data_IF_883206480359
#
_entry.id   IF_883206480359
#
_cell.length_a   1.000
_cell.length_b   1.000
_cell.length_c   1.000
_cell.angle_alpha   90.00
_cell.angle_beta   90.00
_cell.angle_gamma   90.00
#
_symmetry.space_group_name_H-M   'P 1'
#
loop_
_entity.id
_entity.type
_entity.pdbx_description
1 polymer ?
#
# COMPACT_ATOMS: atom_id res chain seq x y z
N UNK A 1 31.29 -17.76 15.80
CA UNK A 1 30.14 -16.86 15.12
C UNK A 1 30.68 -15.61 14.26
N UNK A 2 31.37 -16.05 13.01
CA UNK A 2 31.87 -14.72 12.30
C UNK A 2 30.27 -13.59 12.38
N UNK A 3 31.05 -12.23 12.31
CA UNK A 3 30.15 -11.25 12.40
C UNK A 3 29.58 -11.19 11.11
N UNK A 4 28.43 -12.03 10.40
CA UNK A 4 28.49 -11.42 9.00
C UNK A 4 28.38 -10.02 8.52
N UNK A 5 29.34 -9.67 7.99
CA UNK A 5 29.70 -8.34 7.58
C UNK A 5 28.33 -7.51 7.23
N UNK A 6 28.02 -6.22 8.01
CA UNK A 6 26.89 -5.46 7.84
C UNK A 6 26.08 -5.04 6.45
N UNK A 7 27.36 -5.04 5.64
CA UNK A 7 26.91 -4.62 3.86
C UNK A 7 26.40 -6.36 3.46
N UNK A 8 25.99 -7.04 3.87
CA UNK A 8 25.68 -8.85 3.76
C UNK A 8 24.32 -8.45 3.60
N UNK A 9 23.59 -7.29 4.87
CA UNK A 9 22.24 -7.45 4.89
C UNK A 9 21.62 -6.48 4.12
N UNK A 10 20.32 -7.57 3.14
CA UNK A 10 19.81 -6.24 2.26
C UNK A 10 18.99 -5.32 2.27
N UNK A 11 18.79 -4.83 3.71
CA UNK A 11 18.43 -3.13 4.37
C UNK A 11 19.28 -2.40 3.51
N UNK A 12 20.83 -2.92 4.06
CA UNK A 12 22.14 -1.93 3.53
C UNK A 12 22.25 -1.82 2.49
N UNK A 13 22.37 -2.93 1.75
CA UNK A 13 22.48 -2.79 -0.08
C UNK A 13 20.97 -2.18 -0.34
N UNK A 14 20.00 -1.75 0.07
CA UNK A 14 18.86 -1.08 -0.47
C UNK A 14 18.90 0.36 -0.31
N UNK A 15 19.18 1.18 1.25
CA UNK A 15 19.75 2.36 1.38
C UNK A 15 21.22 2.87 0.29
N UNK A 16 22.28 2.00 0.31
CA UNK A 16 23.11 2.24 -0.67
C UNK A 16 22.39 2.41 -2.04
N UNK A 17 21.94 1.50 -2.18
CA UNK A 17 21.27 1.44 -3.61
C UNK A 17 20.14 2.72 -3.93
N UNK A 18 19.20 2.91 -2.80
CA UNK A 18 18.58 4.30 -3.39
C UNK A 18 19.39 5.37 -3.17
N UNK A 19 20.68 6.10 -2.37
CA UNK A 19 21.66 7.30 -2.24
C UNK A 19 22.31 6.88 -3.68
N UNK A 20 22.49 5.92 -4.15
CA UNK A 20 23.07 6.04 -5.53
C UNK A 20 22.18 6.48 -6.75
N UNK A 21 21.27 5.81 -6.75
CA UNK A 21 20.68 6.30 -7.85
C UNK A 21 19.91 7.94 -7.42
N UNK A 22 19.91 8.45 -6.23
CA UNK A 22 19.48 9.79 -6.28
C UNK A 22 20.64 10.48 -6.18
N UNK A 23 21.94 9.72 -6.45
CA UNK A 23 23.12 11.02 -6.85
C UNK A 23 23.46 10.69 -8.35
N UNK A 24 23.68 9.29 -8.80
CA UNK A 24 22.86 9.76 -10.59
C UNK A 24 21.95 10.43 -11.38
N UNK A 25 20.92 10.39 -10.50
CA UNK A 25 19.70 10.93 -11.06
C UNK A 25 19.88 12.78 -10.97
N UNK A 26 20.60 13.06 -10.15
CA UNK A 26 21.09 14.66 -9.48
C UNK A 26 22.42 14.71 -10.60
N UNK A 27 23.17 14.18 -10.68
CA UNK A 27 24.28 14.21 -11.38
C UNK A 27 24.78 14.44 -13.09
N UNK A 28 23.46 13.95 -13.17
CA UNK A 28 23.33 12.63 -14.96
C UNK A 28 21.40 12.96 -15.02
N UNK A 29 20.56 13.26 -15.04
CA UNK A 29 19.48 13.80 -15.40
C UNK A 29 19.18 12.69 -16.27
N UNK A 30 19.62 12.60 -17.62
CA UNK A 30 19.73 11.97 -18.50
C UNK A 30 19.95 10.32 -18.50
N UNK A 31 20.87 10.08 -18.10
CA UNK A 31 21.41 8.35 -17.37
C UNK A 31 20.47 8.11 -16.50
N UNK A 32 19.59 9.19 -15.59
CA UNK A 32 18.65 8.86 -14.12
C UNK A 32 17.66 8.15 -14.89
N UNK A 33 16.82 8.98 -16.03
CA UNK A 33 15.56 8.91 -16.79
C UNK A 33 15.89 7.51 -17.40
N UNK A 34 16.94 6.82 -17.93
CA UNK A 34 16.99 5.61 -18.70
C UNK A 34 16.90 4.67 -17.77
N UNK A 35 17.29 4.56 -16.07
CA UNK A 35 17.57 3.80 -15.20
C UNK A 35 16.29 3.02 -14.85
N UNK A 36 15.12 3.71 -15.51
CA UNK A 36 13.05 3.67 -15.45
C UNK A 36 12.89 2.10 -15.60
N UNK A 37 13.89 1.49 -16.38
CA UNK A 37 12.85 -0.42 -16.40
C UNK A 37 14.14 -0.91 -15.59
N UNK A 38 14.74 -0.50 -14.76
CA UNK A 38 15.28 -1.51 -13.25
C UNK A 38 14.23 -1.53 -12.59
N UNK A 39 13.69 -0.30 -12.29
CA UNK A 39 12.56 -0.09 -11.56
C UNK A 39 11.32 -0.65 -11.64
N UNK A 40 10.90 -0.69 -13.15
CA UNK A 40 9.65 -1.05 -13.72
C UNK A 40 9.69 -2.67 -13.86
N UNK A 41 10.69 -3.28 -14.15
CA UNK A 41 11.38 -4.54 -14.22
C UNK A 41 11.23 -5.22 -12.67
N UNK A 42 11.26 -5.02 -12.00
CA UNK A 42 11.72 -5.45 -10.69
C UNK A 42 10.21 -4.93 -10.09
N UNK A 43 9.38 -4.46 -9.95
CA UNK A 43 8.12 -4.38 -9.75
C UNK A 43 7.03 -5.50 -10.54
N UNK A 44 7.45 -5.65 -11.60
CA UNK A 44 7.24 -6.46 -12.71
C UNK A 44 7.20 -7.64 -12.56
N UNK A 45 8.49 -8.21 -11.84
CA UNK A 45 9.14 -9.80 -11.16
C UNK A 45 7.98 -9.80 -10.15
N UNK A 46 8.03 -8.87 -9.25
CA UNK A 46 7.20 -9.15 -7.62
C UNK A 46 5.58 -9.25 -8.19
N UNK A 47 4.76 -8.21 -8.84
CA UNK A 47 3.61 -8.52 -9.84
C UNK A 47 3.51 -9.94 -9.85
N UNK A 48 4.25 -10.76 -10.62
CA UNK A 48 3.70 -12.27 -11.46
C UNK A 48 4.13 -12.69 -10.18
N UNK A 49 4.44 -12.94 -8.96
CA UNK A 49 4.24 -14.00 -7.92
C UNK A 49 3.05 -13.63 -7.25
N UNK A 50 2.55 -12.03 -6.90
CA UNK A 50 1.37 -11.95 -5.89
C UNK A 50 0.36 -13.03 -5.89
N UNK A 51 -0.35 -13.25 -7.06
CA UNK A 51 -1.65 -14.13 -7.20
C UNK A 51 -1.25 -15.58 -6.63
N UNK A 52 0.07 -16.25 -6.92
CA UNK A 52 0.11 -17.08 -6.50
C UNK A 52 0.17 -17.17 -5.44
N UNK A 53 0.78 -16.17 -4.02
CA UNK A 53 1.15 -16.25 -2.93
C UNK A 53 0.18 -15.87 -2.62
N UNK A 54 -1.01 -15.07 -2.16
CA UNK A 54 -2.38 -14.90 -1.70
C UNK A 54 -3.23 -15.94 -2.40
N UNK A 55 -3.27 -16.44 -3.41
CA UNK A 55 -4.13 -17.54 -3.69
C UNK A 55 -3.62 -18.99 -2.48
N UNK A 56 -2.04 -19.48 -2.65
CA UNK A 56 -2.30 -20.42 -1.61
C UNK A 56 -1.83 -19.98 -0.27
N UNK A 57 -1.64 -18.95 0.24
CA UNK A 57 -1.41 -18.02 1.67
C UNK A 57 -3.21 -18.17 2.20
N UNK A 58 -3.91 -17.89 1.45
CA UNK A 58 -5.59 -17.74 1.71
C UNK A 58 -6.10 -18.81 1.79
N UNK A 59 -5.83 -19.25 0.72
CA UNK A 59 -6.40 -21.01 0.37
C UNK A 59 -6.51 -21.87 1.66
N UNK A 60 -5.12 -22.04 2.11
CA UNK A 60 -4.44 -22.96 2.67
C UNK A 60 -4.87 -22.69 4.49
N UNK A 61 -4.97 -20.79 4.60
CA UNK A 61 -5.18 -20.26 5.99
C UNK A 61 -6.95 -20.74 6.05
N UNK A 62 -7.42 -20.54 5.01
CA UNK A 62 -9.15 -21.13 5.17
C UNK A 62 -9.10 -22.42 5.38
N UNK A 63 -8.46 -22.95 4.59
CA UNK A 63 -8.74 -24.84 4.67
C UNK A 63 -8.33 -25.58 6.17
N UNK A 64 -7.66 -25.04 6.69
CA UNK A 64 -7.07 -25.22 8.11
C UNK A 64 -7.99 -25.29 8.95
N UNK A 65 -9.15 -23.94 9.06
CA UNK A 65 -10.13 -23.70 9.96
C UNK A 65 -11.05 -24.60 10.26
N UNK A 66 -11.45 -24.83 11.32
CA UNK A 66 -12.53 -25.98 11.32
C UNK A 66 -13.98 -24.95 11.41
N UNK A 67 -14.09 -23.84 11.32
CA UNK A 67 -15.05 -22.94 11.35
C UNK A 67 -15.04 -21.61 10.33
N UNK A 68 -16.32 -22.22 9.58
CA UNK A 68 -16.01 -21.20 8.26
C UNK A 68 -17.12 -20.20 8.72
N UNK A 69 -17.80 -19.77 10.07
CA UNK A 69 -17.67 -18.62 10.95
C UNK A 69 -16.83 -17.87 11.35
N UNK A 70 -15.71 -18.21 11.86
CA UNK A 70 -14.70 -17.33 11.89
C UNK A 70 -13.88 -16.76 10.66
N UNK A 71 -14.26 -17.06 9.51
CA UNK A 71 -13.61 -16.28 7.93
C UNK A 71 -14.42 -15.34 8.18
N UNK A 72 -15.58 -15.40 8.17
CA UNK A 72 -17.17 -14.30 7.99
C UNK A 72 -16.76 -12.72 9.16
N UNK A 73 -16.25 -13.50 10.33
CA UNK A 73 -16.33 -12.34 11.33
C UNK A 73 -14.72 -11.85 11.53
N UNK A 74 -14.09 -12.69 11.11
CA UNK A 74 -12.32 -11.78 10.64
C UNK A 74 -12.66 -10.69 9.58
N UNK A 75 -13.35 -11.29 8.28
CA UNK A 75 -13.63 -10.33 7.23
C UNK A 75 -14.66 -8.76 7.73
N UNK A 76 -15.46 -9.31 8.77
CA UNK A 76 -16.06 -7.82 9.08
C UNK A 76 -15.25 -7.22 10.34
N UNK A 77 -14.37 -7.92 10.88
CA UNK A 77 -13.33 -7.33 11.89
C UNK A 77 -12.81 -6.21 11.09
N UNK A 78 -11.75 -6.84 10.25
CA UNK A 78 -10.88 -6.25 9.45
C UNK A 78 -11.60 -5.30 8.65
N UNK A 79 -13.08 -4.91 7.69
CA UNK A 79 -13.44 -4.12 7.45
C UNK A 79 -14.16 -2.56 8.33
N UNK A 80 -14.93 -3.46 9.64
CA UNK A 80 -14.72 -2.62 10.57
C UNK A 80 -13.30 -1.61 10.86
N UNK A 81 -12.11 -2.04 10.81
CA UNK A 81 -11.06 -1.59 11.06
C UNK A 81 -10.61 -0.54 9.99
N UNK A 82 -10.91 -1.25 8.83
CA UNK A 82 -10.50 -0.64 7.64
C UNK A 82 -11.11 1.20 7.38
N UNK A 83 -12.42 0.86 7.23
CA UNK A 83 -14.02 1.80 7.68
C UNK A 83 -13.27 2.97 8.30
N UNK A 84 -12.90 2.25 10.16
CA UNK A 84 -12.60 3.35 11.01
C UNK A 84 -11.62 4.19 10.49
N UNK A 85 -10.38 3.40 10.18
CA UNK A 85 -9.55 4.18 10.13
C UNK A 85 -8.97 5.38 8.67
N UNK A 86 -9.83 4.73 7.47
CA UNK A 86 -9.88 5.17 6.61
C UNK A 86 -10.69 6.82 6.73
N UNK A 87 -11.53 6.67 7.53
CA UNK A 87 -12.44 7.59 8.07
C UNK A 87 -11.75 8.68 8.92
N UNK A 88 -10.61 7.97 9.90
CA UNK A 88 -9.90 8.93 10.69
C UNK A 88 -8.91 9.60 9.81
N UNK A 89 -8.13 9.08 8.48
CA UNK A 89 -7.43 9.35 7.61
C UNK A 89 -7.83 10.70 7.03
N UNK A 90 -9.01 10.75 6.38
CA UNK A 90 -9.43 11.42 5.37
C UNK A 90 -10.21 12.47 6.22
N UNK A 91 -10.77 12.40 7.56
CA UNK A 91 -10.85 12.96 8.59
C UNK A 91 -9.60 14.69 8.88
N UNK A 92 -8.55 13.60 8.97
CA UNK A 92 -7.44 14.52 9.63
C UNK A 92 -6.94 15.50 8.46
N UNK A 93 -6.77 14.36 7.48
CA UNK A 93 -6.18 15.00 5.74
C UNK A 93 -7.27 16.95 5.72
N UNK A 94 -8.53 16.40 6.39
CA UNK A 94 -9.14 17.56 6.01
C UNK A 94 -9.47 18.69 6.55
N UNK A 95 -8.69 18.31 8.29
CA UNK A 95 -8.68 19.36 9.48
C UNK A 95 -6.86 19.81 8.96
N UNK A 96 -6.40 19.10 8.53
CA UNK A 96 -4.90 19.62 8.11
C UNK A 96 -4.91 20.70 7.38
N UNK A 97 -5.35 20.32 6.03
CA UNK A 97 -5.71 21.14 4.96
C UNK A 97 -6.30 22.21 5.45
N UNK A 98 -7.42 22.46 5.71
CA UNK A 98 -7.98 23.19 6.43
C UNK A 98 -7.36 24.49 7.37
N UNK A 99 -6.35 23.65 8.65
CA UNK A 99 -5.77 24.84 9.55
C UNK A 99 -4.44 25.39 8.50
N UNK A 100 -3.89 24.25 7.89
CA UNK A 100 -2.24 24.99 6.96
C UNK A 100 -2.85 25.49 5.70
N UNK A 101 -3.76 25.33 4.86
CA UNK A 101 -3.95 25.89 4.06
C UNK A 101 -3.11 25.73 3.02
N UNK A 102 -2.22 24.81 2.21
CA UNK A 102 -1.32 24.68 1.54
C UNK A 102 -1.44 25.18 -0.02
N UNK A 103 -2.41 25.34 -0.84
CA UNK A 103 -3.13 25.94 -1.68
C UNK A 103 -3.22 27.48 -1.41
N UNK A 104 -3.50 28.45 -0.18
CA UNK A 104 -3.71 29.89 -0.66
C UNK A 104 -2.52 30.71 -0.58
N UNK A 105 -2.99 31.36 -1.37
CA UNK A 105 -2.11 32.60 -2.22
C UNK A 105 -1.35 32.33 -3.49
N UNK A 106 -1.91 31.36 -3.89
CA UNK A 106 -0.88 30.57 -5.51
C UNK A 106 -2.30 31.53 -6.49
N UNK A 107 -3.29 31.84 -6.13
CA UNK A 107 -4.50 32.71 -7.05
C UNK A 107 -4.07 32.55 -8.64
N UNK A 108 -4.20 30.94 -8.64
CA UNK A 108 -4.21 30.65 -10.26
C UNK A 108 -5.45 30.96 -10.73
N UNK A 109 -5.45 31.25 -12.52
CA UNK A 109 -6.73 31.54 -12.83
C UNK A 109 -6.93 29.78 -13.56
N UNK A 110 -7.96 29.03 -13.14
CA UNK A 110 -8.25 27.72 -13.95
C UNK A 110 -8.47 28.08 -15.20
N UNK A 111 -8.92 28.91 -16.33
CA UNK A 111 -8.30 29.13 -17.82
C UNK A 111 -6.97 28.94 -18.10
N UNK A 112 -6.05 29.05 -16.72
CA UNK A 112 -4.64 29.24 -17.49
C UNK A 112 -4.17 27.72 -17.54
N UNK A 113 -5.01 26.68 -16.67
CA UNK A 113 -4.49 25.27 -16.25
C UNK A 113 -4.06 24.61 -17.78
N UNK A 114 -3.87 24.48 -18.64
CA UNK A 114 -3.44 23.41 -19.57
C UNK A 114 -2.37 21.97 -19.12
N UNK A 115 -2.82 21.24 -19.70
CA UNK A 115 -2.35 19.52 -19.03
C UNK A 115 -3.05 18.57 -19.67
N UNK A 116 -2.36 17.55 -19.90
CA UNK A 116 -3.00 16.74 -20.30
C UNK A 116 -3.53 15.40 -19.54
N UNK A 117 -4.86 15.79 -18.63
CA UNK A 117 -5.44 14.86 -17.76
C UNK A 117 -6.61 14.04 -18.56
N UNK A 118 -6.66 13.81 -19.49
CA UNK A 118 -7.20 12.92 -20.23
C UNK A 118 -7.40 11.01 -19.72
N UNK A 119 -5.95 11.34 -20.07
CA UNK A 119 -5.99 9.49 -19.86
C UNK A 119 -6.54 9.29 -18.27
N UNK A 120 -6.26 9.95 -17.31
CA UNK A 120 -6.75 9.70 -16.02
C UNK A 120 -8.42 9.88 -15.76
N UNK A 121 -8.62 11.16 -16.73
CA UNK A 121 -10.49 11.17 -16.40
C UNK A 121 -11.21 10.31 -17.25
N UNK A 122 -10.56 9.39 -18.32
CA UNK A 122 -10.99 8.41 -19.44
C UNK A 122 -10.78 6.85 -18.51
N UNK A 123 -10.22 6.82 -17.55
CA UNK A 123 -9.95 5.61 -16.49
C UNK A 123 -11.08 6.05 -14.99
N UNK A 124 -11.37 7.35 -14.96
CA UNK A 124 -12.32 7.73 -13.76
C UNK A 124 -13.49 7.56 -14.29
N UNK A 125 -13.97 7.41 -14.73
CA UNK A 125 -15.15 7.36 -15.62
C UNK A 125 -15.73 6.25 -15.60
N UNK A 126 -14.70 4.83 -15.56
CA UNK A 126 -14.93 3.83 -15.43
C UNK A 126 -15.31 3.54 -14.68
N UNK A 127 -14.82 4.01 -13.27
CA UNK A 127 -14.15 3.68 -11.92
C UNK A 127 -16.14 4.10 -11.05
N UNK A 128 -17.36 3.47 -11.41
CA UNK A 128 -18.53 3.73 -10.93
C UNK A 128 -18.53 2.46 -9.55
N UNK A 129 -19.50 2.47 -8.43
CA UNK A 129 -19.47 1.50 -7.64
C UNK A 129 -19.57 -0.09 -7.97
N UNK A 130 -20.82 0.21 -8.54
CA UNK A 130 -21.66 -0.73 -9.46
C UNK A 130 -20.17 -2.13 -10.72
N UNK A 131 -19.71 -0.84 -11.20
CA UNK A 131 -18.12 -1.31 -11.65
C UNK A 131 -17.29 -2.25 -10.83
N UNK A 132 -17.30 -1.45 -9.98
CA UNK A 132 -16.16 -1.74 -8.96
C UNK A 132 -16.65 -3.28 -8.23
N UNK A 133 -18.04 -3.67 -7.75
CA UNK A 133 -18.32 -4.82 -7.32
C UNK A 133 -18.29 -5.37 -8.53
N UNK A 134 -18.96 -5.26 -9.67
CA UNK A 134 -18.54 -6.61 -10.49
C UNK A 134 -17.58 -6.96 -10.91
N UNK A 135 -16.75 -6.11 -10.94
CA UNK A 135 -15.38 -6.44 -10.92
C UNK A 135 -14.33 -7.20 -10.45
N UNK A 136 -14.87 -7.82 -8.95
CA UNK A 136 -14.61 -8.61 -8.25
C UNK A 136 -14.60 -10.23 -8.18
N UNK A 137 -16.01 -10.19 -9.14
CA UNK A 137 -16.29 -11.28 -9.87
C UNK A 137 -15.29 -11.63 -11.42
N UNK A 138 -14.33 -12.65 -11.33
CA UNK A 138 -13.43 -12.53 -12.42
C UNK A 138 -14.40 -13.51 -13.58
N UNK A 139 -13.95 -13.67 -14.72
CA UNK A 139 -14.34 -14.21 -15.90
C UNK A 139 -14.63 -15.60 -16.02
N UNK A 140 -13.40 -16.20 -15.28
CA UNK A 140 -13.04 -17.69 -14.78
C UNK A 140 -12.31 -17.69 -13.73
N UNK A 141 -12.44 -19.11 -13.52
CA UNK A 141 -11.93 -19.59 -11.56
C UNK A 141 -10.24 -19.26 -11.99
N UNK A 142 -9.63 -19.26 -12.83
CA UNK A 142 -8.38 -18.95 -13.28
C UNK A 142 -7.45 -17.86 -13.75
N UNK A 143 -8.39 -17.42 -14.23
CA UNK A 143 -8.34 -15.96 -14.66
C UNK A 143 -7.50 -15.01 -13.73
N UNK A 144 -8.13 -15.04 -12.50
CA UNK A 144 -7.11 -13.70 -11.63
C UNK A 144 -5.92 -14.14 -11.26
N UNK A 145 -5.25 -15.68 -11.50
CA UNK A 145 -4.02 -16.12 -11.18
C UNK A 145 -3.34 -15.41 -12.03
N UNK A 146 -3.81 -15.08 -13.47
CA UNK A 146 -2.90 -13.98 -14.42
C UNK A 146 -3.41 -13.12 -14.82
N UNK A 147 -4.27 -12.61 -14.10
CA UNK A 147 -4.52 -11.01 -14.03
C UNK A 147 -4.17 -10.05 -13.18
N UNK A 148 -4.22 -8.74 -13.18
CA UNK A 148 -3.65 -7.77 -12.00
C UNK A 148 -4.48 -7.80 -10.79
N UNK A 149 -5.64 -7.99 -11.01
CA UNK A 149 -6.99 -8.12 -9.49
C UNK A 149 -6.72 -8.88 -8.51
N UNK A 150 -6.41 -8.19 -7.38
CA UNK A 150 -5.74 -8.91 -6.74
C UNK A 150 -7.69 -9.18 -5.62
N UNK A 151 -8.62 -8.41 -6.19
CA UNK A 151 -9.56 -8.68 -5.48
C UNK A 151 -10.57 -10.45 -5.68
N UNK A 152 -9.95 -10.30 -7.07
CA UNK A 152 -10.43 -11.28 -8.20
C UNK A 152 -9.76 -12.74 -7.31
N UNK A 153 -8.38 -12.45 -7.19
CA UNK A 153 -7.42 -13.62 -6.68
C UNK A 153 -8.12 -14.03 -5.42
N UNK A 154 -8.67 -12.98 -4.34
CA UNK A 154 -9.56 -13.29 -2.84
C UNK A 154 -10.59 -13.97 -3.08
N UNK A 155 -11.60 -13.21 -4.14
CA UNK A 155 -12.59 -13.91 -4.10
C UNK A 155 -12.33 -16.10 -4.48
N UNK A 156 -11.53 -16.06 -5.27
CA UNK A 156 -11.21 -17.58 -5.99
C UNK A 156 -10.22 -18.28 -4.38
N UNK A 157 -9.49 -17.79 -3.94
CA UNK A 157 -8.54 -18.02 -2.79
C UNK A 157 -9.87 -17.95 -1.65
N UNK A 158 -10.57 -17.63 -1.45
CA UNK A 158 -11.88 -17.53 -0.21
C UNK A 158 -12.23 -18.69 -0.78
N UNK A 159 -13.15 -18.91 -2.04
CA UNK A 159 -14.12 -20.04 -2.72
C UNK A 159 -13.64 -21.21 -2.58
N UNK A 160 -12.26 -21.00 -2.90
CA UNK A 160 -11.49 -22.60 -2.84
C UNK A 160 -11.21 -22.92 -1.51
N UNK A 161 -10.60 -22.19 -0.52
CA UNK A 161 -10.81 -22.79 0.84
C UNK A 161 -11.77 -23.21 1.71
N UNK A 162 -12.72 -22.14 1.59
CA UNK A 162 -14.29 -22.54 1.51
C UNK A 162 -14.56 -24.10 1.55
N UNK A 163 -14.28 -24.61 0.01
CA UNK A 163 -14.81 -25.77 -0.90
C UNK A 163 -13.72 -26.76 -0.28
N UNK A 164 -12.52 -26.41 -0.21
CA UNK A 164 -11.53 -27.80 0.60
C UNK A 164 -12.41 -27.74 2.33
N UNK A 165 -12.70 -27.17 2.62
CA UNK A 165 -13.70 -27.24 4.24
C UNK A 165 -14.84 -27.97 4.45
N UNK A 166 -15.29 -27.60 2.80
CA UNK A 166 -16.80 -28.56 3.32
C UNK A 166 -16.77 -30.26 2.46
N UNK A 167 -15.33 -30.31 1.96
CA UNK A 167 -15.35 -31.51 1.41
C UNK A 167 -14.20 -32.38 1.82
N UNK A 168 -13.44 -31.44 3.01
CA UNK A 168 -12.46 -32.45 3.69
C UNK A 168 -12.06 -33.41 3.32
N UNK A 169 -12.16 -34.61 4.13
CA UNK A 169 -11.41 -35.83 3.37
C UNK A 169 -11.35 -36.20 2.10
N UNK A 170 -12.19 -35.64 1.37
CA UNK A 170 -11.99 -35.98 0.10
C UNK A 170 -10.54 -35.18 -0.77
N UNK A 171 -10.53 -33.97 -0.33
CA UNK A 171 -9.84 -32.98 -0.78
C UNK A 171 -8.01 -32.74 0.21
N UNK A 172 -8.02 -33.82 1.01
CA UNK A 172 -6.87 -33.48 1.67
C UNK A 172 -5.62 -33.82 0.83
N UNK A 173 -5.50 -34.67 -0.37
CA UNK A 173 -4.50 -34.81 -1.10
C UNK A 173 -4.47 -33.34 -2.24
N UNK A 174 -5.15 -32.68 -2.10
CA UNK A 174 -5.33 -30.92 -2.82
C UNK A 174 -4.27 -30.35 -2.01
N UNK A 175 -4.99 -30.26 -0.92
CA UNK A 175 -4.50 -28.95 0.21
C UNK A 175 -2.85 -29.82 0.75
N UNK A 176 -2.84 -30.50 0.58
CA UNK A 176 -1.48 -31.10 1.00
C UNK A 176 -0.32 -30.85 -0.21
N UNK A 177 -0.68 -31.18 -1.41
CA UNK A 177 -0.37 -30.24 -2.48
C UNK A 177 -0.01 -28.32 -2.20
N UNK A 178 -1.04 -28.22 -2.14
CA UNK A 178 -0.86 -26.80 -2.08
C UNK A 178 0.23 -26.66 -1.03
N UNK A 179 0.33 -27.46 0.25
CA UNK A 179 1.00 -26.86 1.10
C UNK A 179 2.60 -26.75 0.62
N UNK A 180 3.09 -27.72 0.13
CA UNK A 180 4.10 -28.50 -0.64
C UNK A 180 4.48 -27.56 -1.45
N UNK A 181 3.47 -26.65 -2.64
CA UNK A 181 3.78 -25.99 -3.51
C UNK A 181 4.12 -24.36 -2.95
N UNK A 182 3.67 -24.01 -1.66
CA UNK A 182 4.05 -22.89 -1.00
C UNK A 182 5.29 -23.00 -0.25
N UNK A 183 6.17 -23.80 -0.24
CA UNK A 183 7.57 -23.71 0.28
C UNK A 183 8.84 -23.61 -1.12
N UNK A 184 8.68 -23.81 -2.58
CA UNK A 184 8.89 -23.38 -3.72
C UNK A 184 8.59 -22.38 -3.85
N UNK A 185 7.20 -21.67 -3.81
CA UNK A 185 6.73 -20.37 -4.38
C UNK A 185 7.16 -19.05 -3.61
N UNK A 186 7.38 -19.77 -2.02
CA UNK A 186 8.04 -18.53 -0.77
C UNK A 186 9.48 -18.47 -1.41
N UNK A 187 10.25 -19.33 -2.10
CA UNK A 187 11.47 -19.36 -2.52
C UNK A 187 12.09 -18.38 -3.53
N UNK A 188 11.00 -18.90 -4.08
CA UNK A 188 10.78 -17.56 -5.38
C UNK A 188 10.99 -16.22 -4.64
N UNK A 189 9.55 -15.76 -3.99
CA UNK A 189 9.61 -14.78 -3.46
C UNK A 189 10.79 -14.18 -2.62
N UNK A 190 11.73 -14.95 -1.93
CA UNK A 190 13.23 -14.57 -0.98
C UNK A 190 14.11 -14.79 -2.42
N UNK A 191 14.28 -15.32 -3.29
CA UNK A 191 14.72 -15.05 -4.98
C UNK A 191 14.66 -13.51 -5.15
N UNK A 192 13.22 -13.29 -5.70
CA UNK A 192 13.18 -12.07 -6.24
C UNK A 192 13.57 -10.56 -5.13
N UNK A 193 13.60 -10.83 -3.77
CA UNK A 193 13.64 -9.83 -3.06
C UNK A 193 15.10 -9.26 -3.33
N UNK A 194 15.85 -10.56 -3.70
CA UNK A 194 17.49 -10.16 -3.81
C UNK A 194 18.13 -9.13 -4.53
N UNK A 195 16.89 -8.99 -5.42
CA UNK A 195 17.19 -7.76 -6.60
C UNK A 195 16.32 -6.70 -6.17
N UNK A 196 15.68 -6.60 -4.96
CA UNK A 196 15.54 -5.46 -4.46
C UNK A 196 16.07 -3.82 -4.66
N UNK A 197 17.39 -4.12 -4.05
CA UNK A 197 18.57 -3.11 -4.03
C UNK A 197 18.34 -2.15 -6.18
N UNK A 198 18.89 -3.31 -7.14
CA UNK A 198 18.70 -2.80 -8.20
C UNK A 198 16.92 -2.19 -8.74
N UNK A 199 15.92 -2.78 -7.92
CA UNK A 199 14.73 -1.74 -8.52
C UNK A 199 14.57 -0.86 -7.59
N UNK A 200 15.09 -0.87 -6.71
CA UNK A 200 15.32 0.47 -5.67
C UNK A 200 16.10 1.76 -6.15
N UNK A 201 17.32 1.46 -6.34
CA UNK A 201 18.33 2.26 -7.27
C UNK A 201 17.49 2.94 -8.70
N UNK A 202 16.99 1.78 -9.37
CA UNK A 202 16.45 2.48 -10.91
C UNK A 202 15.30 3.21 -10.71
N UNK A 203 14.46 3.07 -9.63
CA UNK A 203 13.68 3.51 -9.46
C UNK A 203 13.48 5.43 -8.84
N UNK A 204 14.75 5.35 -8.36
CA UNK A 204 15.03 6.44 -7.44
C UNK A 204 15.88 7.24 -8.21
N UNK A 205 16.75 6.69 -9.30
CA UNK A 205 17.11 7.40 -10.18
C UNK A 205 16.40 8.14 -11.57
N UNK A 206 15.82 6.98 -11.22
CA UNK A 206 14.42 7.62 -12.90
C UNK A 206 13.46 9.03 -12.03
N UNK A 207 13.35 8.90 -10.71
CA UNK A 207 12.44 9.92 -10.30
C UNK A 207 13.46 11.27 -10.34
N UNK A 208 14.45 11.12 -9.77
CA UNK A 208 15.67 12.09 -9.27
C UNK A 208 15.90 12.77 -10.92
N UNK A 209 16.12 12.56 -11.22
CA UNK A 209 16.49 12.36 -13.02
C UNK A 209 15.17 13.29 -13.93
N UNK A 210 14.28 12.52 -13.70
CA UNK A 210 12.96 13.07 -14.59
C UNK A 210 12.41 14.41 -13.80
N UNK A 211 12.09 14.32 -12.45
CA UNK A 211 11.40 15.30 -11.84
C UNK A 211 12.04 16.38 -11.26
N UNK A 212 13.86 16.50 -10.71
CA UNK A 212 14.41 16.61 -10.17
C UNK A 212 14.00 17.24 -8.85
N UNK A 213 14.97 17.91 -8.32
CA UNK A 213 15.05 18.70 -7.13
C UNK A 213 14.51 19.96 -6.55
N UNK A 214 14.53 20.41 -8.00
CA UNK A 214 13.82 22.12 -7.99
C UNK A 214 12.33 22.20 -8.33
N UNK A 215 11.77 20.76 -9.20
CA UNK A 215 10.28 20.93 -8.94
C UNK A 215 9.56 20.73 -7.65
N UNK A 216 10.02 20.44 -6.89
CA UNK A 216 9.51 20.00 -5.70
C UNK A 216 9.74 21.07 -4.71
N UNK A 217 10.31 22.19 -4.68
CA UNK A 217 10.60 23.50 -4.37
C UNK A 217 9.29 24.68 -4.39
N UNK A 218 8.63 24.12 -5.65
CA UNK A 218 7.61 25.32 -5.58
C UNK A 218 6.17 24.36 -5.16
N UNK A 219 6.49 23.26 -4.79
CA UNK A 219 4.90 22.33 -3.99
C UNK A 219 5.47 22.14 -2.86
N UNK A 220 6.85 22.31 -2.09
CA UNK A 220 7.60 21.93 -0.72
C UNK A 220 6.40 21.70 0.01
N UNK A 221 6.36 22.82 0.13
CA UNK A 221 5.00 22.71 1.61
C UNK A 221 3.70 21.89 1.69
N UNK A 222 2.92 21.65 0.11
CA UNK A 222 1.98 20.42 0.30
C UNK A 222 2.83 19.16 0.63
N UNK A 223 3.75 19.26 0.05
CA UNK A 223 4.35 17.63 0.14
C UNK A 223 4.90 17.43 1.80
N UNK A 224 5.35 18.75 2.13
CA UNK A 224 5.39 18.65 3.70
C UNK A 224 4.75 18.62 4.70
N UNK A 225 3.67 19.51 4.16
CA UNK A 225 1.91 18.84 4.90
C UNK A 225 1.77 17.75 4.92
N UNK A 226 1.67 17.14 3.54
CA UNK A 226 1.57 15.66 3.47
C UNK A 226 2.27 15.13 4.51
N UNK A 227 3.47 14.92 4.25
CA UNK A 227 4.42 14.13 4.88
C UNK A 227 4.28 14.35 6.46
N UNK A 228 4.21 15.27 7.09
CA UNK A 228 4.00 15.19 8.58
C UNK A 228 2.64 15.29 9.08
N UNK A 229 2.05 14.94 8.07
CA UNK A 229 0.36 14.41 8.43
C UNK A 229 0.19 12.73 8.36
N UNK A 230 1.09 12.58 7.76
CA UNK A 230 1.21 10.76 7.69
C UNK A 230 2.00 10.69 8.49
N UNK A 231 3.17 11.02 9.09
CA UNK A 231 3.75 11.00 10.35
C UNK A 231 3.30 11.06 11.70
N UNK A 232 2.63 12.13 11.79
CA UNK A 232 1.80 12.40 12.98
C UNK A 232 0.17 11.23 12.70
N UNK A 233 -0.45 10.56 11.65
CA UNK A 233 -1.33 9.66 12.10
C UNK A 233 -0.89 8.74 12.07
N UNK A 234 0.82 7.80 11.49
CA UNK A 234 1.39 6.67 12.09
C UNK A 234 1.47 6.96 13.36
N UNK A 235 2.17 7.66 13.89
CA UNK A 235 2.42 7.78 15.30
C UNK A 235 1.48 8.16 16.20
N UNK A 236 0.67 9.05 16.01
CA UNK A 236 0.03 9.19 17.06
C UNK A 236 -1.70 8.38 16.79
N UNK A 237 -2.15 8.48 15.37
CA UNK A 237 -3.33 7.01 15.66
C UNK A 237 -2.99 5.86 15.70
N UNK A 238 -2.27 5.43 14.53
CA UNK A 238 -1.62 4.02 14.44
C UNK A 238 -0.95 3.58 15.76
N UNK A 239 0.11 4.48 16.36
CA UNK A 239 0.71 4.61 17.67
C UNK A 239 0.03 4.13 18.69
N UNK A 240 -1.23 4.75 19.25
CA UNK A 240 -1.91 4.38 19.81
C UNK A 240 -2.93 3.14 20.14
N UNK A 241 -3.32 3.32 18.76
CA UNK A 241 -3.69 1.35 18.23
C UNK A 241 -2.85 0.54 19.27
N UNK A 242 -1.66 0.45 17.91
CA UNK A 242 -0.39 -0.31 19.10
C UNK A 242 -0.66 -0.42 20.27
N UNK A 243 0.05 0.51 20.57
CA UNK A 243 -0.42 0.35 22.60
C UNK A 243 -1.45 -0.53 22.90
N UNK A 244 -3.10 -0.14 22.59
CA UNK A 244 -3.65 -0.20 23.20
C UNK A 244 -3.95 -1.73 22.75
N UNK A 245 -3.17 -2.69 21.71
CA UNK A 245 -3.19 -3.77 21.55
C UNK A 245 -1.75 -4.70 21.92
N UNK A 246 -1.04 -3.81 22.99
CA UNK A 246 -0.19 -4.49 23.46
C UNK A 246 1.55 -4.65 22.43
N UNK A 247 1.54 -3.84 21.90
CA UNK A 247 2.80 -3.78 20.78
C UNK A 247 3.45 -2.15 20.44
N UNK A 248 4.10 -2.09 20.44
CA UNK A 248 5.37 -0.74 20.40
C UNK A 248 5.64 -0.50 18.34
N UNK A 249 4.89 0.17 18.33
CA UNK A 249 4.57 0.55 16.71
C UNK A 249 6.33 1.21 16.04
N UNK A 250 6.90 1.74 16.38
CA UNK A 250 8.61 2.07 16.34
C UNK A 250 9.25 0.73 15.97
N UNK A 251 9.31 -0.30 16.91
CA UNK A 251 9.40 -1.73 17.08
C UNK A 251 8.99 -2.54 15.81
N UNK A 252 7.50 -2.32 15.49
CA UNK A 252 7.30 -2.78 14.15
C UNK A 252 7.91 -2.44 13.19
N UNK A 253 7.87 -1.17 13.18
CA UNK A 253 8.47 -0.36 11.74
C UNK A 253 10.03 -0.47 11.57
N UNK A 254 10.66 -0.93 12.04
CA UNK A 254 11.80 -1.53 12.61
C UNK A 254 12.49 -2.90 12.04
N UNK A 255 11.39 -3.77 12.48
CA UNK A 255 10.58 -4.98 12.18
C UNK A 255 10.89 -5.10 10.42
N UNK A 256 10.08 -4.39 9.88
CA UNK A 256 9.21 -4.18 8.43
C UNK A 256 10.41 -3.39 7.23
N UNK A 257 11.53 -2.81 8.57
CA UNK A 257 12.27 -1.93 7.69
C UNK A 257 12.52 -1.73 6.61
N UNK A 258 13.18 -3.62 6.05
CA UNK A 258 13.51 -3.94 4.95
C UNK A 258 12.47 -3.47 3.64
N UNK A 259 11.14 -3.77 3.87
CA UNK A 259 10.00 -3.81 3.21
C UNK A 259 9.50 -2.56 3.27
N UNK A 260 9.37 -1.74 4.22
CA UNK A 260 9.31 -0.05 4.27
C UNK A 260 10.31 0.70 3.42
N UNK A 261 11.70 0.58 3.46
CA UNK A 261 12.44 0.87 2.34
C UNK A 261 12.45 0.59 0.91
N UNK A 262 12.37 -0.77 0.73
CA UNK A 262 11.68 -1.11 -0.74
C UNK A 262 10.39 -0.60 -1.23
N UNK A 263 8.98 -0.43 -0.51
CA UNK A 263 8.10 0.62 -0.65
C UNK A 263 8.64 1.80 -0.80
N UNK A 264 9.49 2.44 0.06
CA UNK A 264 10.28 3.99 -0.57
C UNK A 264 10.79 3.83 -1.53
N UNK A 265 11.64 3.28 -2.34
CA UNK A 265 12.25 3.03 -3.13
C UNK A 265 11.58 2.76 -4.33
N UNK A 266 10.31 2.00 -4.76
CA UNK A 266 9.34 1.87 -5.42
C UNK A 266 8.58 3.08 -5.98
N UNK A 267 8.64 3.18 -5.03
CA UNK A 267 6.80 4.12 -4.58
C UNK A 267 5.23 3.16 -4.48
N UNK A 268 5.40 1.99 -4.61
CA UNK A 268 4.76 0.69 -4.62
C UNK A 268 4.56 0.12 -3.50
N UNK A 269 3.93 -0.08 -2.67
CA UNK A 269 3.36 -0.85 -1.41
C UNK A 269 2.80 -2.40 -2.24
N UNK A 270 2.64 -2.85 -3.51
CA UNK A 270 3.24 -3.86 -3.79
C UNK A 270 3.88 -4.56 -3.82
N UNK A 271 4.76 -3.94 -3.67
CA UNK A 271 6.37 -4.30 -4.17
C UNK A 271 6.72 -4.82 -2.53
N UNK A 272 6.48 -5.05 -1.48
CA UNK A 272 6.45 -5.57 -0.06
C UNK A 272 5.51 -6.49 0.19
N UNK A 273 4.13 -6.29 -0.57
CA UNK A 273 3.54 -7.48 -0.13
C UNK A 273 3.95 -9.06 0.41
N UNK A 274 4.70 -9.41 -0.41
CA UNK A 274 4.84 -11.00 0.38
C UNK A 274 5.90 -11.30 0.96
N UNK A 275 6.86 -9.76 1.13
CA UNK A 275 7.97 -9.85 2.40
C UNK A 275 6.98 -9.29 3.71
N UNK A 276 5.86 -8.77 3.62
CA UNK A 276 5.02 -7.90 4.90
C UNK A 276 4.30 -9.67 5.02
N UNK A 277 3.71 -10.26 4.19
CA UNK A 277 3.13 -11.46 4.81
C UNK A 277 3.88 -12.45 5.45
N UNK A 278 4.92 -12.66 4.87
CA UNK A 278 5.74 -13.51 5.52
C UNK A 278 6.50 -13.24 7.05
N UNK A 279 6.62 -11.75 6.94
CA UNK A 279 7.32 -11.25 8.26
C UNK A 279 6.07 -11.42 9.38
N UNK A 280 5.03 -11.06 8.94
CA UNK A 280 3.55 -11.25 9.73
C UNK A 280 3.24 -12.45 10.18
N UNK A 281 3.30 -13.65 9.49
CA UNK A 281 3.54 -14.50 10.32
C UNK A 281 4.12 -15.28 11.26
N UNK A 282 5.90 -14.69 10.85
CA UNK A 282 6.29 -15.18 11.68
C UNK A 282 6.34 -14.30 12.98
N UNK A 283 6.05 -13.23 12.31
CA UNK A 283 5.39 -12.57 14.53
C UNK A 283 4.58 -13.30 15.02
N UNK A 284 3.98 -14.20 14.31
CA UNK A 284 3.00 -14.88 15.72
C UNK A 284 1.09 -14.75 14.82
N UNK A 285 1.15 -13.71 13.61
CA UNK A 285 -0.18 -13.91 13.20
C UNK A 285 -0.64 -15.09 12.28
N UNK A 286 -1.64 -15.76 12.52
CA UNK A 286 -2.29 -16.61 12.08
C UNK A 286 -2.10 -16.14 10.33
N UNK A 287 -1.76 -17.60 9.88
CA UNK A 287 -1.47 -17.81 8.51
C UNK A 287 -3.23 -17.31 7.70
N UNK A 288 -4.43 -17.52 7.71
CA UNK A 288 -5.69 -16.95 7.91
C UNK A 288 -5.89 -15.61 8.15
N UNK A 289 -5.26 -14.75 8.82
CA UNK A 289 -5.41 -13.52 9.53
C UNK A 289 -4.48 -12.94 8.01
N UNK A 290 -3.38 -13.03 8.07
CA UNK A 290 -2.68 -12.67 7.05
C UNK A 290 -2.78 -12.86 5.82
N UNK A 291 -3.25 -14.03 5.38
CA UNK A 291 -3.85 -14.00 3.87
C UNK A 291 -5.19 -13.43 3.33
N UNK A 292 -5.88 -12.93 4.30
CA UNK A 292 -7.13 -12.36 4.75
C UNK A 292 -6.81 -11.06 4.54
N UNK A 293 -6.14 -10.27 5.97
CA UNK A 293 -6.01 -9.26 6.12
C UNK A 293 -5.28 -8.31 5.49
N UNK A 294 -3.98 -8.53 5.16
CA UNK A 294 -3.27 -7.95 4.28
C UNK A 294 -3.61 -7.50 2.80
N UNK A 295 -3.71 -8.57 2.06
CA UNK A 295 -4.18 -8.19 0.82
C UNK A 295 -5.27 -7.77 0.60
N UNK A 296 -6.56 -7.69 1.42
CA UNK A 296 -7.57 -7.38 1.79
C UNK A 296 -7.67 -5.94 1.75
N UNK A 297 -6.50 -5.46 2.94
CA UNK A 297 -6.15 -4.11 3.36
C UNK A 297 -5.36 -3.53 1.82
N UNK A 298 -5.01 -3.65 0.77
CA UNK A 298 -4.01 -3.11 -0.07
C UNK A 298 -5.29 -2.55 -1.04
N UNK A 299 -6.65 -2.37 -0.71
CA UNK A 299 -7.24 -2.73 -1.44
C UNK A 299 -8.56 -1.69 -1.15
N UNK A 300 -8.90 -1.73 0.92
CA UNK A 300 -9.67 -1.03 1.56
C UNK A 300 -9.30 -0.07 2.63
N UNK A 301 -7.91 -0.27 3.16
CA UNK A 301 -7.15 0.24 4.08
C UNK A 301 -5.66 1.17 3.72
N UNK A 302 -6.16 1.95 2.48
CA UNK A 302 -5.52 3.05 1.74
C UNK A 302 -4.68 4.45 2.61
N UNK A 303 -4.95 4.77 3.84
CA UNK A 303 -4.63 5.59 4.91
C UNK A 303 -4.01 6.59 4.48
N UNK A 304 -2.90 6.30 3.85
CA UNK A 304 -2.22 7.33 3.20
C UNK A 304 -2.96 7.80 2.08
N UNK A 305 -3.42 7.19 1.22
CA UNK A 305 -4.29 7.54 -0.02
C UNK A 305 -5.59 8.59 0.27
N UNK A 306 -6.27 8.24 1.25
CA UNK A 306 -7.10 9.05 2.06
C UNK A 306 -6.65 10.26 2.59
N UNK A 307 -5.60 10.31 3.30
CA UNK A 307 -5.26 11.61 3.60
C UNK A 307 -5.00 12.36 2.58
N UNK A 308 -4.07 11.84 1.88
CA UNK A 308 -3.60 12.70 -0.04
C UNK A 308 -4.30 13.22 -0.84
N UNK A 309 -5.90 12.35 -0.64
CA UNK A 309 -7.19 12.40 -1.49
C UNK A 309 -7.66 14.05 -1.00
N UNK A 310 -8.04 14.11 0.60
CA UNK A 310 -8.46 15.46 0.95
C UNK A 310 -7.18 16.31 1.22
N UNK A 311 -6.45 16.77 0.98
CA UNK A 311 -5.25 17.51 1.59
C UNK A 311 -5.26 18.33 0.00
N UNK A 312 -4.78 16.62 -0.69
CA UNK A 312 -4.36 17.67 -2.93
C UNK A 312 -5.99 18.51 -3.17
N UNK A 313 -7.34 17.71 -2.56
CA UNK A 313 -8.70 18.72 -3.12
C UNK A 313 -8.64 19.61 -2.37
N UNK A 314 -8.27 19.90 -1.08
CA UNK A 314 -8.21 21.14 -1.04
C UNK A 314 -7.57 21.79 -1.24
N UNK A 315 -6.17 21.34 -1.46
CA UNK A 315 -5.03 22.13 -2.07
C UNK A 315 -5.47 23.12 -3.72
N UNK A 316 -5.52 21.72 -4.01
CA UNK A 316 -6.39 22.35 -6.04
C UNK A 316 -7.40 23.77 -5.47
N UNK A 317 -8.74 23.70 -4.33
CA UNK A 317 -9.48 24.33 -4.41
C UNK A 317 -8.72 25.56 -4.36
N UNK A 318 -7.99 25.40 -2.73
CA UNK A 318 -7.30 26.87 -2.34
C UNK A 318 -6.48 27.71 -3.20
N UNK A 319 -5.99 26.77 -4.20
CA UNK A 319 -4.94 27.07 -4.89
C UNK A 319 -5.80 28.79 -6.34
N UNK A 320 -6.90 27.37 -6.76
CA UNK A 320 -7.62 28.67 -7.66
C UNK A 320 -9.23 29.01 -7.02
N UNK A 321 -8.85 29.91 -5.73
CA UNK A 321 -9.50 30.67 -4.47
C UNK A 321 -10.79 30.01 -4.75
N UNK A 322 -10.94 29.03 -5.02
CA UNK A 322 -12.74 28.28 -4.67
C UNK A 322 -12.41 27.74 -3.37
N UNK A 323 -13.62 28.41 -2.70
CA UNK A 323 -14.31 28.36 -1.25
C UNK A 323 -14.43 26.86 -1.08
N UNK A 324 -15.02 26.11 -0.41
CA UNK A 324 -15.08 25.26 0.10
C UNK A 324 -16.79 24.53 1.19
N UNK A 325 -17.61 25.24 1.13
CA UNK A 325 -18.22 25.24 2.50
C UNK A 325 -18.62 23.91 3.09
N UNK A 326 -18.27 23.75 4.07
CA UNK A 326 -17.83 22.13 5.24
C UNK A 326 -18.92 21.63 4.49
N UNK A 327 -20.58 21.72 3.99
CA UNK A 327 -21.13 20.38 3.03
C UNK A 327 -20.17 19.69 2.09
N UNK A 328 -20.07 20.43 1.36
CA UNK A 328 -19.07 19.92 0.00
C UNK A 328 -17.97 19.19 0.27
N UNK A 329 -17.04 19.98 1.76
CA UNK A 329 -15.93 19.20 2.10
C UNK A 329 -16.35 17.90 2.50
N UNK A 330 -17.82 17.68 3.61
CA UNK A 330 -18.26 16.13 3.56
C UNK A 330 -18.86 15.45 3.03
N UNK A 331 -19.36 15.91 1.99
CA UNK A 331 -19.58 15.50 0.10
C UNK A 331 -18.19 15.25 -0.35
N UNK A 332 -16.85 16.09 -0.16
CA UNK A 332 -15.73 15.06 -0.85
C UNK A 332 -15.54 13.96 0.24
N UNK A 333 -15.90 13.96 1.23
CA UNK A 333 -14.88 12.86 2.29
C UNK A 333 -16.00 11.88 2.00
N UNK A 334 -17.08 11.72 1.54
CA UNK A 334 -18.17 10.44 1.47
C UNK A 334 -17.50 9.99 -0.19
N UNK A 335 -17.71 10.80 -1.05
CA UNK A 335 -16.84 10.33 -2.48
C UNK A 335 -15.47 9.84 -2.21
N UNK A 336 -14.64 10.67 -1.35
CA UNK A 336 -13.03 9.72 -1.40
C UNK A 336 -13.08 8.71 -0.77
N UNK A 337 -14.16 8.82 0.10
CA UNK A 337 -14.19 7.11 0.95
C UNK A 337 -14.68 6.23 0.23
N UNK A 338 -15.86 6.23 -1.07
CA UNK A 338 -16.23 5.14 -1.84
C UNK A 338 -14.82 4.90 -2.79
N UNK A 339 -14.50 6.12 -3.09
CA UNK A 339 -13.58 6.22 -4.60
C UNK A 339 -12.49 5.54 -4.13
N UNK A 340 -11.08 5.66 -2.79
CA UNK A 340 -10.61 5.15 -2.31
C UNK A 340 -9.94 3.45 -2.56
N UNK A 341 -11.51 2.82 -2.63
CA UNK A 341 -11.55 1.20 -2.26
C UNK A 341 -11.25 0.97 -3.81
N UNK A 342 -11.30 1.63 -4.53
CA UNK A 342 -10.79 0.81 -6.12
C UNK A 342 -9.68 1.40 -6.41
N UNK A 343 -8.94 2.17 -5.26
CA UNK A 343 -7.67 2.04 -5.80
C UNK A 343 -6.48 0.89 -5.57
N UNK A 344 -5.70 0.93 -6.82
CA UNK A 344 -4.94 -0.03 -6.40
C UNK A 344 -3.34 0.78 -5.35
N UNK A 345 -2.57 -0.74 -5.11
CA UNK A 345 -1.00 -0.20 -4.49
C UNK A 345 -0.27 0.24 -5.40
N UNK A 346 -0.53 0.53 -6.68
CA UNK A 346 0.54 1.12 -7.82
C UNK A 346 0.91 2.88 -7.52
N UNK A 347 2.12 2.88 -8.26
CA UNK A 347 2.18 4.25 -8.74
C UNK A 347 1.04 5.05 -9.85
N UNK A 348 0.87 6.08 -9.22
CA UNK A 348 -0.67 6.63 -10.04
C UNK A 348 -1.78 6.44 -9.83
N UNK A 349 -1.88 5.13 -9.06
CA UNK A 349 -3.68 5.00 -8.69
C UNK A 349 -3.80 5.89 -7.74
N UNK A 350 -3.42 6.63 -6.97
CA UNK A 350 -4.21 7.39 -6.17
C UNK A 350 -4.73 8.97 -6.56
N UNK A 351 -3.42 9.04 -8.04
CA UNK A 351 -3.86 10.47 -8.99
C UNK A 351 -5.10 9.82 -9.36
N UNK A 352 -5.46 8.79 -9.96
CA UNK A 352 -6.71 7.85 -10.27
C UNK A 352 -7.94 8.12 -10.01
N UNK A 353 -7.35 8.05 -8.81
CA UNK A 353 -8.96 7.68 -7.56
C UNK A 353 -8.88 9.23 -6.82
N UNK A 354 -8.18 10.27 -7.07
CA UNK A 354 -8.69 11.79 -6.96
C UNK A 354 -9.05 12.04 -8.15
N UNK A 355 -9.02 12.17 -9.54
CA UNK A 355 -9.02 12.54 -10.24
C UNK A 355 -11.32 11.85 -10.62
N UNK A 356 -11.58 10.67 -10.02
CA UNK A 356 -12.45 10.14 -9.96
C UNK A 356 -13.06 10.72 -8.97
N UNK A 357 -12.89 11.17 -7.80
CA UNK A 357 -13.47 12.02 -6.64
C UNK A 357 -13.59 13.35 -7.04
N UNK A 358 -12.93 14.15 -7.46
CA UNK A 358 -13.09 15.76 -7.94
C UNK A 358 -14.39 15.48 -9.37
N UNK A 359 -14.55 14.64 -10.13
CA UNK A 359 -15.46 14.23 -11.08
C UNK A 359 -16.53 14.08 -10.74
N UNK A 360 -16.92 14.13 -9.43
CA UNK A 360 -18.37 13.56 -8.56
C UNK A 360 -18.49 15.14 -7.71
N UNK A 361 -17.19 15.85 -7.45
CA UNK A 361 -17.06 17.35 -7.21
C UNK A 361 -17.13 18.25 -7.99
N UNK A 362 -17.93 18.80 -8.62
CA UNK A 362 -17.88 19.79 -10.33
C UNK A 362 -17.47 21.23 -9.54
N UNK A 363 -17.55 21.53 -7.96
CA UNK A 363 -16.71 22.47 -7.41
C UNK A 363 -15.57 22.37 -7.82
N UNK A 364 -14.41 21.75 -7.94
CA UNK A 364 -13.33 21.50 -8.17
C UNK A 364 -12.64 21.14 -9.60
N UNK A 365 -12.23 21.92 -10.01
CA UNK A 365 -12.36 21.56 -11.98
C UNK A 365 -11.08 20.56 -11.38
N UNK A 366 -10.70 19.41 -12.86
CA UNK A 366 -10.01 18.17 -12.71
C UNK A 366 -9.02 18.94 -13.17
N UNK A 367 -8.78 19.83 -14.37
CA UNK A 367 -7.70 20.30 -14.54
C UNK A 367 -7.02 20.90 -13.66
N UNK A 368 -7.45 21.16 -12.69
CA UNK A 368 -6.28 21.76 -11.64
C UNK A 368 -5.80 20.58 -10.94
N UNK A 369 -5.80 19.54 -11.53
CA UNK A 369 -5.10 18.13 -11.22
C UNK A 369 -3.37 18.63 -11.58
N UNK A 370 -3.17 19.27 -12.68
CA UNK A 370 -2.16 19.96 -13.38
C UNK A 370 -1.21 20.23 -12.04
N UNK A 371 -1.40 20.84 -11.63
CA UNK A 371 -0.81 21.99 -9.94
C UNK A 371 -0.04 20.84 -9.15
N UNK A 372 -0.47 19.44 -9.32
CA UNK A 372 0.29 18.35 -8.04
C UNK A 372 0.54 17.35 -8.97
N UNK A 373 0.04 17.30 -10.68
CA UNK A 373 1.20 16.27 -11.70
C UNK A 373 2.65 15.87 -10.84
N UNK A 374 3.43 17.18 -11.28
CA UNK A 374 4.68 17.28 -11.01
C UNK A 374 5.30 16.48 -9.71
N UNK A 375 4.60 16.63 -8.37
CA UNK A 375 4.68 16.16 -7.39
C UNK A 375 4.44 15.07 -6.96
N UNK A 376 3.38 14.33 -8.09
CA UNK A 376 2.50 13.45 -7.36
C UNK A 376 3.43 11.91 -7.04
N UNK A 377 4.93 12.04 -7.49
CA UNK A 377 5.69 10.78 -7.22
C UNK A 377 6.12 10.81 -6.25
N UNK A 378 6.46 12.08 -5.81
CA UNK A 378 6.74 12.03 -4.00
C UNK A 378 6.03 11.93 -2.92
N UNK A 379 4.68 12.44 -3.68
CA UNK A 379 3.28 12.08 -2.75
C UNK A 379 3.25 10.55 -2.04
N UNK A 380 3.23 9.85 -3.55
CA UNK A 380 3.09 8.36 -3.73
C UNK A 380 3.85 7.72 -3.06
N UNK A 381 5.35 7.43 -2.92
CA UNK A 381 6.11 7.46 -1.84
C UNK A 381 6.07 7.02 -0.62
N UNK A 382 4.95 8.42 0.08
CA UNK A 382 4.60 8.49 1.36
C UNK A 382 3.36 8.09 1.80
N UNK A 383 2.44 7.50 0.03
CA UNK A 383 1.06 7.17 0.82
C UNK A 383 1.31 5.87 0.48
N UNK A 384 1.93 5.14 0.14
CA UNK A 384 2.50 3.72 0.10
C UNK A 384 3.02 3.23 1.01
N UNK A 385 4.27 3.93 1.89
CA UNK A 385 4.49 3.96 3.31
C UNK A 385 3.55 3.63 4.49
N UNK A 386 2.73 4.90 4.42
CA UNK A 386 1.65 4.75 5.09
C UNK A 386 0.53 4.08 4.77
N UNK A 387 0.01 3.68 3.72
CA UNK A 387 -0.68 2.32 3.64
C UNK A 387 -0.14 1.00 4.03
N UNK A 388 1.21 0.74 3.70
CA UNK A 388 1.53 -0.66 4.44
C UNK A 388 2.22 -0.89 5.71
N UNK A 389 2.10 0.82 6.21
CA UNK A 389 2.44 0.68 8.01
C UNK A 389 0.94 0.79 8.35
N UNK A 390 -0.11 0.95 8.10
CA UNK A 390 -1.57 0.61 8.54
C UNK A 390 -2.19 -0.55 8.43
N UNK A 391 -1.80 -0.78 7.46
CA UNK A 391 -2.89 -2.55 6.63
C UNK A 391 -1.14 -3.57 7.52
N UNK A 392 0.04 -3.42 8.35
CA UNK A 392 0.51 -4.14 9.21
C UNK A 392 0.23 -4.06 10.03
N UNK A 393 -0.30 -2.80 11.25
CA UNK A 393 -0.87 -2.49 12.34
C UNK A 393 -2.21 -3.16 12.16
N UNK A 394 -2.68 -3.18 11.31
CA UNK A 394 -4.46 -3.39 11.18
C UNK A 394 -4.39 -5.20 11.25
N UNK A 395 -3.43 -6.02 10.14
CA UNK A 395 -3.37 -7.19 10.82
C UNK A 395 -3.47 -7.80 11.75
N UNK A 396 -1.85 -7.30 13.04
CA UNK A 396 -1.59 -7.07 13.97
C UNK A 396 -3.09 -7.45 15.08
N UNK A 397 -3.61 -5.90 15.08
CA UNK A 397 -4.67 -6.23 15.59
C UNK A 397 -5.74 -6.95 15.71
N UNK A 398 -6.36 -7.17 14.18
CA UNK A 398 -7.28 -7.84 13.75
C UNK A 398 -6.74 -10.02 14.80
N UNK A 399 -5.93 -9.90 14.45
CA UNK A 399 -5.30 -10.93 14.66
C UNK A 399 -5.06 -10.91 16.28
N UNK A 400 -5.07 -10.14 17.05
CA UNK A 400 -5.43 -10.39 18.75
C UNK A 400 -6.86 -10.41 18.98
N UNK A 401 -7.47 -9.25 17.81
CA UNK A 401 -9.01 -9.48 18.14
C UNK A 401 -9.82 -11.15 18.23
N UNK A 402 -8.98 -11.78 17.09
CA UNK A 402 -9.30 -12.85 16.80
C UNK A 402 -8.82 -13.93 17.91
N UNK A 403 -8.02 -13.21 19.14
CA UNK A 403 -7.30 -14.33 19.48
C UNK A 403 -6.03 -15.31 19.14
N UNK A 404 -5.82 -14.94 17.68
CA UNK A 404 -5.19 -15.61 17.04
C UNK A 404 -3.66 -15.09 16.45
N UNK A 405 -3.35 -14.23 17.91
CA UNK A 405 -1.48 -13.81 17.71
C UNK A 405 -1.09 -14.26 19.05
N UNK A 406 0.19 -15.18 18.95
CA UNK A 406 1.07 -15.51 19.09
C UNK A 406 1.71 -14.40 19.67
N UNK A 407 1.08 -13.71 21.17
CA UNK A 407 2.36 -12.31 21.59
C UNK A 407 3.32 -12.63 21.97
N UNK A 408 3.39 -13.85 22.22
CA UNK A 408 5.39 -14.03 22.91
C UNK A 408 6.36 -14.22 21.60
N UNK A 409 5.43 -14.83 20.62
CA UNK A 409 6.54 -15.01 19.56
C UNK A 409 6.21 -13.04 18.91
N UNK A 410 5.43 -12.21 19.06
CA UNK A 410 5.65 -10.97 18.44
C UNK A 410 6.27 -10.17 19.70
N UNK A 411 6.22 -10.16 20.36
CA UNK A 411 7.34 -9.52 21.39
C UNK A 411 8.95 -9.84 21.26
N UNK A 412 8.74 -11.20 20.82
CA UNK A 412 10.42 -11.47 20.56
C UNK A 412 10.50 -11.01 19.29
N UNK A 413 10.43 -11.09 17.91
CA UNK A 413 10.29 -10.94 16.85
C UNK A 413 10.64 -9.31 16.76
N UNK A 414 10.24 -8.45 17.50
CA UNK A 414 10.12 -7.27 17.68
C UNK A 414 11.43 -6.61 18.24
N UNK A 415 11.75 -7.40 19.39
CA UNK A 415 12.96 -6.88 20.28
C UNK A 415 14.41 -7.74 19.41
N UNK A 416 13.92 -8.73 18.71
CA UNK A 416 15.05 -9.34 18.10
C UNK A 416 14.99 -9.61 16.57
N UNK A 417 15.00 -8.83 16.20
CA UNK A 417 14.44 -8.80 14.54
C UNK A 417 15.69 -9.07 13.57
N UNK A 418 17.33 -9.08 13.64
CA UNK A 418 18.39 -9.44 13.12
C UNK A 418 18.08 -11.13 13.83
N UNK A 419 17.65 -11.95 14.84
CA UNK A 419 17.68 -13.66 15.27
C UNK A 419 16.57 -14.20 13.81
N UNK A 420 15.47 -13.06 13.98
CA UNK A 420 14.62 -13.84 12.84
C UNK A 420 15.19 -14.14 11.44
N UNK A 421 15.82 -12.30 11.03
CA UNK A 421 16.73 -12.90 9.64
C UNK A 421 17.62 -13.77 9.29
N UNK A 422 18.13 -14.68 10.10
CA UNK A 422 19.04 -15.22 10.32
C UNK A 422 18.67 -16.77 9.97
N UNK A 423 17.39 -16.90 10.80
CA UNK A 423 16.59 -18.32 10.26
C UNK A 423 15.34 -17.98 8.68
N UNK A 424 16.19 -17.10 7.83
CA UNK A 424 16.09 -16.93 6.22
C UNK A 424 16.72 -17.48 5.74
N UNK A 425 17.97 -17.75 6.11
CA UNK A 425 19.18 -18.15 5.27
C UNK A 425 19.51 -19.53 5.40
N UNK A 426 19.19 -20.41 6.00
CA UNK A 426 19.02 -21.62 6.26
C UNK A 426 18.08 -22.45 5.64
#
# INVERSE_FOLDING_TARGET
>A
MKAKKIYNQLYFQVIIAIVAGILLGKFYPELGEKMKPLGDGFIKLVKMIIAPVIFITLTLGIAHMTDLKKVGRIAIKAMIYFFTFSTLALIIGLIVGNILQPGHGLNIDPATLSGDVSQYQAKAHESTLTGFIMNIIPETLFSPLVGDNILQVLLVAILMGVALVLTKEKSQKVTDFLQDLSTPVFKIVHMLMKLAPIGAFGAMAFTIGKYGLHSVINLIFLVGTFYITSALFMVLVLGAVAWYNGFNIFKLLFYLKEELLLVLGTSSSESALPGIMEKLERAGCSRAIVGLVVPTGYSFNLDGTNIYMTLASLFIAQALNIHLPIEKQLMLLLVAMLSSKGAAGVTGAGFVTLAATLAVVPEIPIAGMTLILGIDKFMSECRALTNVIGNSVATVVVANWEKQLDKKQLQFCLDHPAAVEKKLEV
#
